data_IF_975736915152
#
_entry.id   IF_975736915152
#
_cell.length_a   1.000
_cell.length_b   1.000
_cell.length_c   1.000
_cell.angle_alpha   90.00
_cell.angle_beta   90.00
_cell.angle_gamma   90.00
#
_symmetry.space_group_name_H-M   'P 1'
#
loop_
_entity.id
_entity.type
_entity.pdbx_description
1 polymer ?
#
# COMPACT_ATOMS: atom_id res chain seq x y z
N UNK A 1 41.66 2.97 50.00
CA UNK A 1 42.09 2.03 48.78
C UNK A 1 41.69 3.23 48.06
N UNK A 2 42.90 4.09 47.17
CA UNK A 2 42.32 4.91 45.97
C UNK A 2 42.44 3.94 44.45
N UNK A 3 41.22 4.18 43.89
CA UNK A 3 41.50 4.10 41.87
C UNK A 3 41.42 5.42 41.58
N UNK A 4 42.53 5.95 41.45
CA UNK A 4 42.71 6.94 40.12
C UNK A 4 42.96 5.90 38.47
N UNK A 5 42.94 6.17 37.95
CA UNK A 5 43.23 7.04 36.47
C UNK A 5 42.88 6.08 35.24
N UNK A 6 42.57 7.23 34.38
CA UNK A 6 42.66 6.42 32.98
C UNK A 6 40.79 5.94 32.43
N UNK A 7 40.06 6.26 31.58
CA UNK A 7 40.71 7.10 30.55
C UNK A 7 39.31 8.26 30.55
N UNK A 8 40.01 9.50 29.72
CA UNK A 8 38.94 10.16 29.01
C UNK A 8 38.89 9.61 27.74
N UNK A 9 37.42 9.10 27.70
CA UNK A 9 36.96 8.71 26.25
C UNK A 9 37.51 10.26 25.35
N UNK A 10 38.14 10.35 24.71
CA UNK A 10 38.18 10.83 23.36
C UNK A 10 37.06 11.41 22.48
N UNK A 11 36.33 12.31 22.93
CA UNK A 11 34.82 12.40 21.81
C UNK A 11 35.64 12.80 20.64
N UNK A 12 35.52 11.58 19.78
CA UNK A 12 36.26 11.82 18.37
C UNK A 12 35.14 13.06 17.44
N UNK A 13 36.05 13.84 17.14
CA UNK A 13 35.45 15.48 16.39
C UNK A 13 35.24 14.86 15.57
N UNK A 14 34.49 13.47 15.03
CA UNK A 14 33.79 13.00 13.84
C UNK A 14 32.76 12.09 13.49
N UNK A 15 32.50 11.39 15.21
CA UNK A 15 31.46 10.69 15.21
C UNK A 15 30.31 11.18 14.68
N UNK A 16 29.98 9.95 13.52
CA UNK A 16 28.57 10.72 12.71
C UNK A 16 27.48 10.03 14.17
N UNK A 17 26.46 11.08 14.14
CA UNK A 17 25.32 10.97 15.04
C UNK A 17 24.38 9.73 14.33
N UNK A 18 23.67 8.88 14.92
CA UNK A 18 22.99 8.16 14.31
C UNK A 18 21.71 8.51 13.70
N UNK A 19 21.60 8.54 12.65
CA UNK A 19 20.70 9.04 11.60
C UNK A 19 19.21 8.92 11.36
N UNK A 20 18.94 7.87 12.23
CA UNK A 20 17.38 7.10 12.64
C UNK A 20 17.12 7.10 13.70
N UNK A 21 15.55 7.77 13.73
CA UNK A 21 14.51 7.55 14.86
C UNK A 21 15.22 7.33 16.00
N UNK A 22 14.95 7.39 16.89
CA UNK A 22 14.40 6.09 18.53
C UNK A 22 13.17 4.83 17.98
N UNK A 23 13.13 3.74 18.36
CA UNK A 23 12.25 2.65 18.34
C UNK A 23 11.48 3.17 19.05
N UNK A 24 10.61 4.12 19.19
CA UNK A 24 9.30 4.39 20.47
C UNK A 24 8.09 3.89 19.53
N UNK A 25 6.89 4.47 20.64
CA UNK A 25 5.17 4.16 20.12
C UNK A 25 4.95 4.74 18.52
N UNK A 26 6.02 6.18 18.62
CA UNK A 26 5.66 7.18 17.50
C UNK A 26 6.24 6.79 15.86
N UNK A 27 7.48 6.15 16.23
CA UNK A 27 8.34 5.39 15.46
C UNK A 27 6.94 4.35 14.68
N UNK A 28 6.34 3.64 15.47
CA UNK A 28 5.56 2.46 14.98
C UNK A 28 4.64 2.80 14.21
N UNK A 29 3.66 3.78 15.28
CA UNK A 29 2.91 4.56 14.33
C UNK A 29 2.85 5.00 12.85
N UNK A 30 4.17 5.95 13.01
CA UNK A 30 4.29 6.62 11.51
C UNK A 30 4.69 5.47 10.32
N UNK A 31 5.46 4.53 11.20
CA UNK A 31 5.52 3.52 9.98
C UNK A 31 4.23 3.07 9.65
N UNK A 32 3.21 2.56 10.34
CA UNK A 32 2.52 1.46 9.69
C UNK A 32 1.43 2.75 8.93
N UNK A 33 1.56 3.82 9.19
CA UNK A 33 0.71 5.20 8.60
C UNK A 33 1.32 5.20 7.46
N UNK A 34 2.89 5.96 7.08
CA UNK A 34 3.60 5.73 6.02
C UNK A 34 3.50 4.37 4.64
N UNK A 35 3.22 3.07 5.22
CA UNK A 35 3.10 2.10 4.41
C UNK A 35 1.38 2.17 4.30
N UNK A 36 0.62 2.34 4.79
CA UNK A 36 -1.15 2.73 4.32
C UNK A 36 -1.29 3.83 3.20
N UNK A 37 -0.34 4.52 3.92
CA UNK A 37 -0.66 6.39 2.44
C UNK A 37 0.71 6.00 1.07
N UNK A 38 1.43 5.15 1.64
CA UNK A 38 2.63 4.57 0.86
C UNK A 38 1.54 3.59 -0.38
N UNK A 39 1.06 2.33 -0.18
CA UNK A 39 -0.11 2.01 -1.22
C UNK A 39 -1.24 2.52 -1.71
N UNK A 40 -1.91 3.90 -0.83
CA UNK A 40 -3.34 3.95 -1.29
C UNK A 40 -3.03 5.46 -2.06
N UNK A 41 -2.08 5.84 -2.10
CA UNK A 41 -1.31 7.04 -2.98
C UNK A 41 -0.57 6.46 -3.98
N UNK A 42 -0.06 5.64 -4.08
CA UNK A 42 0.60 4.67 -5.33
C UNK A 42 -0.49 4.43 -6.31
N UNK A 43 -1.58 4.24 -5.79
CA UNK A 43 -3.00 3.15 -6.64
C UNK A 43 -3.79 4.97 -6.81
N UNK A 44 -3.76 5.63 -6.26
CA UNK A 44 -4.07 7.13 -6.63
C UNK A 44 -3.40 7.23 -7.67
N UNK A 45 -2.16 6.91 -7.75
CA UNK A 45 -1.34 7.97 -8.54
C UNK A 45 -1.49 7.06 -9.98
N UNK A 46 -1.12 5.65 -10.06
CA UNK A 46 -1.72 4.97 -11.41
C UNK A 46 -3.03 5.06 -11.86
N UNK A 47 -4.00 5.08 -11.12
CA UNK A 47 -5.49 5.29 -11.95
C UNK A 47 -5.76 6.95 -11.90
N UNK A 48 -5.43 7.88 -11.11
CA UNK A 48 -6.12 9.20 -11.27
C UNK A 48 -5.03 10.63 -12.17
N UNK A 49 -3.73 10.22 -12.27
CA UNK A 49 -2.77 10.99 -12.25
C UNK A 49 -3.00 10.94 -14.38
N UNK A 50 -3.60 10.34 -14.79
CA UNK A 50 -3.80 9.84 -16.63
C UNK A 50 -2.50 10.39 -16.92
N UNK A 51 -1.19 9.97 -16.87
CA UNK A 51 0.29 10.52 -17.51
C UNK A 51 0.56 9.07 -17.59
N UNK A 52 -0.08 8.16 -17.53
CA UNK A 52 0.24 6.57 -17.84
C UNK A 52 1.22 5.94 -16.55
N UNK A 53 1.30 4.83 -16.50
CA UNK A 53 2.13 4.03 -15.22
C UNK A 53 3.30 4.10 -15.40
N UNK A 54 4.37 4.19 -16.74
CA UNK A 54 5.64 4.31 -16.68
C UNK A 54 6.36 5.81 -16.61
N UNK A 55 5.52 6.88 -16.94
CA UNK A 55 5.59 7.85 -16.15
C UNK A 55 5.45 8.52 -14.83
N UNK A 56 4.66 8.29 -14.47
CA UNK A 56 4.13 8.23 -12.92
C UNK A 56 5.59 7.04 -11.91
N UNK A 57 6.11 6.00 -12.65
CA UNK A 57 6.77 5.47 -11.76
C UNK A 57 8.23 6.10 -11.99
N UNK A 58 8.62 6.43 -13.17
CA UNK A 58 10.13 7.63 -13.44
C UNK A 58 9.74 8.83 -12.57
N UNK A 59 8.86 9.63 -12.74
CA UNK A 59 8.64 10.62 -11.62
C UNK A 59 9.15 10.62 -10.06
N UNK A 60 8.32 9.57 -9.70
CA UNK A 60 8.11 8.74 -8.39
C UNK A 60 9.84 8.53 -8.13
N UNK A 61 10.56 7.80 -8.47
CA UNK A 61 11.69 7.47 -8.59
C UNK A 61 12.67 8.14 -8.51
N UNK A 62 12.90 9.52 -9.02
CA UNK A 62 13.26 10.77 -9.35
C UNK A 62 13.05 11.51 -8.14
N UNK A 63 12.03 11.43 -7.89
CA UNK A 63 11.85 12.26 -6.18
C UNK A 63 12.75 11.41 -4.91
N UNK A 64 12.08 10.00 -5.36
CA UNK A 64 13.01 9.22 -4.20
C UNK A 64 14.29 9.50 -4.37
N UNK A 65 14.89 9.69 -5.36
CA UNK A 65 16.48 9.56 -5.70
C UNK A 65 16.61 10.83 -5.16
N UNK A 66 16.06 12.21 -5.26
CA UNK A 66 16.54 13.12 -4.84
C UNK A 66 16.61 13.59 -3.41
N UNK A 67 15.40 12.86 -2.92
CA UNK A 67 15.52 12.88 -0.99
C UNK A 67 16.21 11.71 -0.71
N UNK A 68 16.66 10.90 -1.29
CA UNK A 68 17.79 9.80 -0.18
C UNK A 68 18.93 10.59 -0.82
N UNK A 69 19.51 11.32 -1.71
CA UNK A 69 20.68 12.69 -1.85
C UNK A 69 20.89 13.09 -1.09
N UNK A 70 19.48 14.23 -0.18
CA UNK A 70 19.65 15.03 0.59
C UNK A 70 19.61 14.27 1.96
N UNK A 71 18.91 13.07 1.88
CA UNK A 71 19.29 11.87 3.19
C UNK A 71 20.81 11.95 3.52
N UNK A 72 21.16 11.32 2.72
CA UNK A 72 22.86 10.55 2.30
C UNK A 72 23.62 12.33 2.82
N UNK A 73 23.57 13.34 2.44
CA UNK A 73 24.60 14.29 2.65
C UNK A 73 23.86 14.89 3.91
N UNK A 74 23.05 15.13 4.93
CA UNK A 74 22.70 15.30 5.89
C UNK A 74 23.57 14.61 7.09
N UNK A 75 24.03 14.98 8.07
CA UNK A 75 25.11 14.79 8.77
C UNK A 75 24.58 14.07 9.99
N UNK A 76 23.40 14.14 10.50
CA UNK A 76 22.24 14.52 11.51
C UNK A 76 20.90 14.21 11.44
N UNK A 77 20.61 12.88 12.31
CA UNK A 77 19.04 12.71 12.26
C UNK A 77 18.72 14.26 11.95
N UNK A 78 17.95 14.08 11.31
CA UNK A 78 16.52 14.78 10.62
C UNK A 78 15.10 14.67 10.27
N UNK A 79 14.34 14.41 11.46
CA UNK A 79 13.28 14.04 11.40
C UNK A 79 12.17 13.82 9.98
N UNK A 80 12.08 15.28 9.61
CA UNK A 80 11.36 15.13 8.48
C UNK A 80 11.73 14.73 6.91
N UNK A 81 12.99 14.79 7.00
CA UNK A 81 14.07 14.36 5.92
C UNK A 81 13.90 12.22 6.03
N UNK A 82 13.92 12.09 7.24
CA UNK A 82 14.35 10.90 7.53
C UNK A 82 12.12 10.08 6.71
N UNK A 83 11.58 10.83 7.26
CA UNK A 83 10.08 10.34 6.98
C UNK A 83 9.24 10.44 5.52
N UNK A 84 10.13 11.60 5.39
CA UNK A 84 10.37 11.77 3.76
C UNK A 84 10.44 10.54 2.47
N UNK A 85 11.68 10.26 3.56
CA UNK A 85 12.30 9.34 2.28
C UNK A 85 11.62 7.55 3.00
N UNK A 86 11.13 7.66 3.89
CA UNK A 86 10.08 6.39 4.59
C UNK A 86 8.52 6.26 3.54
N UNK A 87 7.85 7.70 3.24
CA UNK A 87 6.91 7.41 2.58
C UNK A 87 6.95 7.07 1.30
N UNK A 88 8.14 7.81 0.57
CA UNK A 88 9.00 8.26 -0.95
C UNK A 88 8.97 6.58 -0.85
N UNK A 89 9.90 5.59 0.04
CA UNK A 89 10.03 4.37 -0.63
C UNK A 89 8.95 3.81 -0.52
N UNK A 90 7.89 4.23 0.13
CA UNK A 90 6.64 3.21 0.33
C UNK A 90 6.03 3.16 -0.80
N UNK A 91 5.64 4.32 -1.54
CA UNK A 91 4.94 4.34 -2.68
C UNK A 91 6.17 3.81 -3.86
N UNK A 92 7.14 4.00 -3.82
CA UNK A 92 8.29 3.41 -4.84
C UNK A 92 8.16 1.76 -4.93
N UNK A 93 8.03 1.56 -3.22
CA UNK A 93 8.32 0.00 -3.14
C UNK A 93 7.45 -0.38 -4.08
N UNK A 94 5.85 -0.09 -3.88
CA UNK A 94 4.31 -0.77 -4.41
C UNK A 94 4.53 -0.70 -5.80
N UNK A 95 5.59 0.58 -6.51
CA UNK A 95 5.05 0.69 -7.88
C UNK A 95 5.94 -0.59 -8.41
N UNK A 96 7.69 -0.71 -7.83
CA UNK A 96 8.17 -2.00 -8.10
C UNK A 96 7.28 -3.04 -8.17
N UNK A 97 6.58 -3.29 -7.43
CA UNK A 97 5.92 -5.11 -7.30
C UNK A 97 4.85 -4.40 -7.81
N UNK A 98 4.39 -3.75 -8.55
CA UNK A 98 3.03 -3.58 -9.69
C UNK A 98 3.77 -3.91 -10.84
N UNK A 99 4.92 -3.10 -10.77
CA UNK A 99 5.35 -2.99 -12.25
C UNK A 99 5.92 -5.08 -12.50
N UNK A 100 6.30 -5.41 -12.03
CA UNK A 100 6.69 -7.25 -11.84
C UNK A 100 5.40 -7.69 -12.08
N UNK A 101 4.74 -7.73 -11.06
CA UNK A 101 2.96 -7.93 -11.30
C UNK A 101 2.35 -8.02 -12.30
N UNK A 102 1.86 -6.81 -12.66
CA UNK A 102 0.58 -6.32 -13.31
C UNK A 102 1.44 -5.88 -14.99
N UNK A 103 2.49 -5.20 -15.10
CA UNK A 103 3.12 -5.25 -16.57
C UNK A 103 4.07 -6.37 -16.75
N UNK A 104 4.49 -7.10 -16.11
CA UNK A 104 5.58 -7.92 -16.59
C UNK A 104 4.90 -9.40 -16.35
N UNK A 105 3.51 -9.48 -15.80
CA UNK A 105 3.15 -10.45 -15.40
C UNK A 105 3.41 -11.73 -14.86
N UNK A 106 4.56 -11.34 -13.47
CA UNK A 106 5.36 -12.39 -12.64
C UNK A 106 4.39 -12.71 -11.72
N UNK A 107 3.81 -13.87 -11.65
CA UNK A 107 2.97 -14.55 -10.76
C UNK A 107 3.61 -13.78 -8.97
N UNK A 108 2.16 -13.06 -8.23
CA UNK A 108 3.30 -12.90 -7.10
C UNK A 108 3.64 -14.00 -6.16
N UNK A 109 3.65 -15.28 -6.33
CA UNK A 109 4.40 -16.31 -5.52
C UNK A 109 5.83 -16.48 -5.95
N UNK A 110 6.34 -15.93 -7.45
CA UNK A 110 7.56 -15.80 -7.58
C UNK A 110 8.03 -14.29 -7.26
N UNK A 111 7.31 -13.28 -7.62
CA UNK A 111 7.61 -11.96 -6.96
C UNK A 111 8.09 -12.16 -5.54
N UNK A 112 6.95 -12.62 -5.46
CA UNK A 112 7.56 -12.06 -3.24
C UNK A 112 8.62 -13.38 -2.69
N UNK A 113 8.97 -14.20 -3.82
CA UNK A 113 10.28 -15.16 -3.57
C UNK A 113 11.41 -14.68 -4.11
N UNK A 114 11.77 -13.92 -4.92
CA UNK A 114 12.57 -13.05 -5.75
C UNK A 114 13.26 -12.06 -4.53
N UNK A 115 11.33 -11.16 -4.33
CA UNK A 115 12.14 -10.08 -3.51
C UNK A 115 12.79 -10.68 -1.58
N UNK A 116 12.49 -11.69 -1.50
CA UNK A 116 12.74 -12.42 -0.39
C UNK A 116 13.97 -12.71 -0.04
N UNK A 117 14.44 -13.45 -1.26
CA UNK A 117 15.84 -13.53 -1.72
C UNK A 117 16.77 -12.29 -1.73
N UNK A 118 15.97 -11.06 -2.37
CA UNK A 118 17.19 -10.22 -2.80
C UNK A 118 17.68 -9.27 -1.44
N UNK A 119 16.33 -9.54 -0.63
CA UNK A 119 16.17 -9.08 0.86
C UNK A 119 17.42 -9.70 1.49
N UNK A 120 17.27 -11.29 1.74
CA UNK A 120 18.49 -12.01 2.11
C UNK A 120 19.72 -11.82 2.16
N UNK A 121 20.05 -11.52 0.63
CA UNK A 121 21.36 -11.30 0.32
C UNK A 121 21.65 -9.87 0.94
N UNK A 122 20.70 -8.80 1.06
CA UNK A 122 21.10 -7.57 0.89
C UNK A 122 21.50 -7.54 2.70
N UNK A 123 20.82 -8.24 3.98
CA UNK A 123 21.11 -8.60 4.79
C UNK A 123 22.61 -9.77 5.06
N UNK A 124 22.43 -10.46 4.43
CA UNK A 124 23.86 -11.39 4.50
C UNK A 124 24.95 -10.43 3.88
N UNK A 125 25.07 -9.29 2.92
CA UNK A 125 26.17 -8.77 1.89
C UNK A 125 26.42 -7.20 3.53
N UNK A 126 25.21 -6.82 3.72
CA UNK A 126 25.29 -5.94 5.14
C UNK A 126 26.47 -6.98 6.36
N UNK A 127 25.49 -7.78 6.72
CA UNK A 127 25.81 -8.44 7.99
C UNK A 127 27.39 -8.82 7.57
N UNK A 128 28.16 -9.46 6.47
CA UNK A 128 29.53 -9.47 5.96
C UNK A 128 30.60 -8.17 6.41
N UNK A 129 29.99 -7.17 6.07
CA UNK A 129 30.97 -6.20 5.55
C UNK A 129 31.08 -5.22 6.81
N UNK A 130 29.70 -5.21 7.87
CA UNK A 130 29.62 -4.80 9.08
C UNK A 130 29.41 -5.13 10.37
N UNK A 131 28.83 -6.50 10.36
CA UNK A 131 29.31 -7.34 11.22
C UNK A 131 28.26 -6.77 12.35
N UNK A 132 27.06 -6.52 11.93
CA UNK A 132 25.80 -5.71 12.64
C UNK A 132 25.01 -5.68 12.00
N UNK A 133 23.40 -5.80 12.18
CA UNK A 133 22.38 -5.01 11.39
C UNK A 133 21.78 -4.42 12.17
N UNK A 134 22.59 -3.97 13.37
CA UNK A 134 21.51 -3.12 14.49
C UNK A 134 21.40 -1.78 13.75
N UNK A 135 20.14 -1.45 13.95
CA UNK A 135 19.76 0.04 13.57
C UNK A 135 20.29 1.39 13.85
N UNK A 136 20.67 1.20 15.47
CA UNK A 136 20.84 1.60 16.32
C UNK A 136 22.52 2.26 15.91
N UNK A 137 23.34 1.42 15.17
CA UNK A 137 25.17 1.65 14.56
C UNK A 137 24.41 2.32 13.43
N UNK A 138 23.84 3.18 12.53
CA UNK A 138 23.89 3.57 11.31
C UNK A 138 24.44 4.78 11.36
N UNK A 139 26.05 5.02 11.77
CA UNK A 139 26.44 5.96 12.13
C UNK A 139 28.06 5.95 10.59
N UNK A 140 27.48 5.31 9.50
CA UNK A 140 28.79 5.57 8.30
C UNK A 140 27.74 5.39 7.00
N UNK A 141 27.81 6.04 5.69
CA UNK A 141 27.51 6.02 4.66
C UNK A 141 27.31 5.09 4.14
N UNK A 142 28.00 3.86 4.32
CA UNK A 142 27.84 2.35 3.92
C UNK A 142 26.62 1.75 4.53
N UNK A 143 26.93 1.76 6.03
CA UNK A 143 25.63 1.39 7.04
C UNK A 143 24.32 1.68 6.12
N UNK A 144 24.61 3.22 6.28
CA UNK A 144 23.62 3.73 5.61
C UNK A 144 22.80 3.77 4.35
N UNK A 145 23.77 3.09 3.23
CA UNK A 145 23.43 2.94 1.94
C UNK A 145 22.26 1.29 2.10
N UNK A 146 23.44 0.53 3.35
CA UNK A 146 22.73 -1.12 3.09
C UNK A 146 21.47 -0.42 4.08
N UNK A 147 21.18 0.50 4.75
CA UNK A 147 19.75 0.59 5.23
C UNK A 147 19.00 0.51 4.21
N UNK A 148 18.94 1.58 3.87
CA UNK A 148 18.07 2.24 2.61
C UNK A 148 17.86 0.99 1.70
N UNK A 149 18.88 0.56 0.90
CA UNK A 149 18.94 -0.50 0.42
C UNK A 149 17.75 -1.90 0.87
N UNK A 150 18.13 -2.47 1.95
CA UNK A 150 17.00 -2.97 2.74
C UNK A 150 15.74 -2.62 3.23
N UNK A 151 15.49 -1.23 3.17
CA UNK A 151 14.41 -0.94 3.75
C UNK A 151 13.41 -0.87 2.14
N UNK A 152 14.09 -0.65 0.90
CA UNK A 152 13.67 -0.44 -0.30
C UNK A 152 12.74 -2.31 -0.70
N UNK A 153 13.76 -2.97 -0.45
CA UNK A 153 13.59 -4.44 -0.38
C UNK A 153 12.42 -4.87 0.32
N UNK A 154 12.40 -4.71 1.64
CA UNK A 154 11.63 -4.52 2.27
C UNK A 154 10.49 -4.24 2.23
N UNK A 155 10.21 -3.07 1.36
CA UNK A 155 8.92 -2.75 1.12
C UNK A 155 8.32 -3.09 0.04
N UNK A 156 9.17 -3.11 -0.99
CA UNK A 156 8.87 -4.83 -2.09
C UNK A 156 8.07 -5.84 -1.78
N UNK A 157 8.97 -6.66 -0.98
CA UNK A 157 8.69 -7.96 -0.53
C UNK A 157 7.46 -7.48 0.51
N UNK A 158 7.11 -6.47 1.15
CA UNK A 158 5.88 -6.51 1.55
C UNK A 158 4.36 -6.16 1.11
N UNK A 159 4.84 -5.51 0.06
CA UNK A 159 3.97 -4.73 -1.01
C UNK A 159 3.53 -6.33 -1.80
N UNK A 160 4.23 -7.37 -1.98
CA UNK A 160 3.85 -8.70 -2.91
C UNK A 160 3.89 -9.85 -2.19
N UNK A 161 4.22 -9.24 -0.59
CA UNK A 161 3.63 -10.43 0.57
C UNK A 161 2.43 -10.51 0.44
N UNK A 162 1.78 -9.06 0.98
CA UNK A 162 0.40 -8.51 1.09
C UNK A 162 -0.33 -8.72 0.04
N UNK A 163 0.25 -8.91 -1.11
CA UNK A 163 -1.06 -8.79 -2.30
C UNK A 163 -1.30 -10.69 -2.87
N UNK A 164 -0.34 -11.13 -2.25
CA UNK A 164 -0.19 -12.39 -2.22
C UNK A 164 -0.94 -13.18 -0.94
N UNK A 165 -0.95 -12.44 0.04
CA UNK A 165 -2.36 -13.14 0.93
C UNK A 165 -3.13 -12.56 0.83
N UNK A 166 -3.97 -11.75 0.03
CA UNK A 166 -5.22 -10.88 -0.13
C UNK A 166 -5.56 -12.00 -1.38
N UNK A 167 -5.01 -11.43 -2.66
CA UNK A 167 -5.59 -12.13 -3.74
C UNK A 167 -5.21 -13.66 -4.07
N UNK A 168 -3.83 -13.79 -4.31
CA UNK A 168 -3.49 -14.85 -5.06
C UNK A 168 -4.10 -16.28 -3.77
N UNK A 169 -3.83 -16.17 -2.59
CA UNK A 169 -4.12 -17.20 -1.12
C UNK A 169 -5.98 -16.49 -1.60
N UNK A 170 -6.30 -15.69 -1.56
CA UNK A 170 -7.63 -15.20 -1.45
C UNK A 170 -7.98 -15.56 -0.23
N UNK A 171 -7.13 -14.49 0.99
CA UNK A 171 -7.43 -14.32 2.11
C UNK A 171 -8.63 -13.31 2.57
N UNK A 172 -8.71 -12.24 1.65
CA UNK A 172 -9.39 -10.96 1.25
C UNK A 172 -8.53 -10.15 2.48
N UNK A 173 -8.85 -9.02 2.58
CA UNK A 173 -8.56 -7.66 2.93
C UNK A 173 -8.98 -7.39 4.97
N UNK A 174 -9.76 -7.87 4.99
CA UNK A 174 -9.80 -8.24 6.59
C UNK A 174 -8.68 -9.39 7.19
N UNK A 175 -9.01 -10.34 6.66
CA UNK A 175 -8.19 -11.48 7.48
C UNK A 175 -7.01 -11.34 7.12
N UNK A 176 -6.63 -10.75 5.91
CA UNK A 176 -4.86 -10.39 5.63
C UNK A 176 -4.92 -9.78 6.85
N UNK A 177 -5.22 -7.72 6.88
CA UNK A 177 -5.19 -7.44 8.07
C UNK A 177 -4.80 -8.07 9.41
N UNK A 178 -5.91 -8.57 9.91
CA UNK A 178 -5.78 -9.84 11.27
C UNK A 178 -4.64 -10.38 11.15
N UNK A 179 -4.28 -11.08 9.62
CA UNK A 179 -3.05 -12.06 10.41
C UNK A 179 -1.92 -11.34 10.29
N UNK A 180 -1.62 -10.45 9.68
CA UNK A 180 -0.60 -9.67 9.29
C UNK A 180 -0.47 -8.63 11.16
N UNK A 181 -1.43 -8.32 11.71
CA UNK A 181 -1.26 -7.86 13.35
C UNK A 181 -1.27 -8.12 13.78
N UNK A 182 -1.57 -10.12 13.94
CA UNK A 182 -1.44 -10.82 14.88
C UNK A 182 0.35 -11.55 14.63
N UNK A 183 0.89 -11.68 13.67
CA UNK A 183 2.21 -12.15 13.51
C UNK A 183 2.77 -10.71 13.77
N UNK A 184 2.74 -9.57 13.72
CA UNK A 184 3.46 -8.47 14.67
C UNK A 184 3.15 -8.64 15.61
N UNK A 185 2.12 -9.06 16.25
CA UNK A 185 2.19 -9.17 18.31
C UNK A 185 2.87 -10.34 18.64
N UNK A 186 2.78 -11.68 17.80
CA UNK A 186 3.48 -12.64 18.15
C UNK A 186 5.16 -11.91 18.37
N UNK A 187 5.66 -11.42 17.41
CA UNK A 187 7.00 -11.01 17.47
C UNK A 187 7.25 -10.29 18.48
N UNK A 188 6.30 -9.35 18.81
CA UNK A 188 6.58 -8.66 20.07
C UNK A 188 6.50 -9.41 21.05
N UNK A 189 5.61 -10.55 21.25
CA UNK A 189 5.87 -11.36 22.37
C UNK A 189 7.17 -12.18 22.47
N UNK A 190 7.13 -12.79 21.10
CA UNK A 190 8.80 -13.30 20.98
C UNK A 190 9.86 -12.60 21.96
N UNK A 191 9.98 -11.60 21.37
CA UNK A 191 10.93 -10.37 21.92
C UNK A 191 10.63 -10.38 23.68
N UNK A 192 9.89 -10.01 23.99
CA UNK A 192 9.44 -9.86 25.32
C UNK A 192 9.70 -11.45 26.09
N UNK A 193 9.70 -12.47 25.40
CA UNK A 193 10.30 -13.73 26.07
C UNK A 193 11.81 -14.13 25.65
N UNK A 194 13.02 -13.36 25.11
CA UNK A 194 14.27 -12.98 25.35
C UNK A 194 14.31 -13.14 23.57
N UNK A 195 13.81 -13.19 22.63
CA UNK A 195 14.20 -13.35 21.09
C UNK A 195 14.92 -12.12 20.87
N UNK A 196 16.16 -12.15 20.55
CA UNK A 196 17.03 -11.18 19.51
C UNK A 196 15.94 -9.60 19.46
N UNK A 197 16.75 -8.81 19.97
CA UNK A 197 16.06 -7.45 19.38
C UNK A 197 15.85 -7.29 18.17
N UNK A 198 17.13 -7.14 17.91
CA UNK A 198 17.59 -6.95 16.16
C UNK A 198 16.79 -7.67 15.23
N UNK A 199 16.39 -9.38 15.35
CA UNK A 199 15.72 -9.85 14.56
C UNK A 199 14.06 -9.55 14.76
N UNK A 200 13.73 -9.13 15.79
CA UNK A 200 12.39 -9.07 16.15
C UNK A 200 12.05 -7.68 15.79
N UNK A 201 13.25 -7.02 15.94
CA UNK A 201 12.63 -5.63 14.73
C UNK A 201 12.76 -5.93 13.46
N UNK A 202 13.67 -6.30 12.81
CA UNK A 202 13.69 -6.65 11.13
C UNK A 202 11.99 -7.53 10.77
N UNK A 203 12.00 -8.37 11.44
CA UNK A 203 10.35 -8.90 11.24
C UNK A 203 9.52 -8.19 11.41
N UNK A 204 9.24 -7.48 12.70
CA UNK A 204 8.07 -6.97 13.28
C UNK A 204 8.10 -5.48 11.65
N UNK A 205 8.94 -5.06 11.15
CA UNK A 205 9.74 -4.04 10.42
C UNK A 205 8.99 -4.51 9.07
N UNK A 206 9.25 -5.84 8.26
CA UNK A 206 8.81 -6.30 7.41
C UNK A 206 6.91 -6.13 7.19
N UNK A 207 6.96 -7.36 8.27
CA UNK A 207 5.43 -6.92 8.79
C UNK A 207 4.39 -6.25 8.50
N UNK A 208 4.91 -4.80 8.63
CA UNK A 208 4.51 -3.70 8.87
C UNK A 208 3.80 -3.06 7.79
N UNK A 209 4.69 -3.44 6.55
CA UNK A 209 4.89 -3.08 5.23
C UNK A 209 2.97 -4.22 4.36
N UNK A 210 2.93 -5.86 4.47
CA UNK A 210 1.89 -6.12 4.06
C UNK A 210 0.69 -5.92 4.94
N UNK A 211 0.33 -5.80 6.36
CA UNK A 211 0.12 -4.99 7.39
C UNK A 211 -0.96 -3.49 6.99
N UNK A 212 0.33 -2.70 6.48
CA UNK A 212 -0.18 -1.68 5.94
C UNK A 212 -0.59 -1.64 4.30
N UNK A 213 -0.24 -2.75 3.51
CA UNK A 213 -1.50 -2.48 2.45
C UNK A 213 -2.77 -3.41 2.86
N UNK A 214 -2.63 -4.34 3.23
CA UNK A 214 -4.04 -5.37 3.71
C UNK A 214 -5.14 -4.18 4.44
N UNK A 215 -4.62 -3.37 5.00
CA UNK A 215 -5.12 -2.40 5.86
C UNK A 215 -5.60 -1.05 5.00
N UNK A 216 -4.75 -0.48 3.89
CA UNK A 216 -4.85 0.42 3.05
C UNK A 216 -6.06 -0.26 2.28
N UNK A 217 -6.14 -1.38 1.56
CA UNK A 217 -6.90 -1.74 0.56
C UNK A 217 -8.74 -1.74 2.02
N UNK A 218 -8.60 -2.54 2.85
CA UNK A 218 -9.47 -2.10 3.56
C UNK A 218 -10.36 -1.17 3.95
N UNK A 219 -9.68 0.08 3.91
CA UNK A 219 -10.02 1.43 4.18
C UNK A 219 -10.75 2.06 3.15
N UNK A 220 -9.74 2.08 1.64
CA UNK A 220 -10.10 2.34 0.68
C UNK A 220 -11.18 1.54 -0.27
N UNK A 221 -11.40 0.40 -0.41
CA UNK A 221 -11.90 -0.16 -1.22
C UNK A 221 -13.54 -0.26 -0.60
N UNK A 222 -14.36 -0.36 -1.65
CA UNK A 222 -15.73 -0.22 -1.38
C UNK A 222 -16.31 -1.82 -0.26
N UNK A 223 -17.57 -1.05 -0.12
CA UNK A 223 -18.00 -2.29 1.02
C UNK A 223 -18.56 -3.47 0.07
N UNK A 224 -18.96 -3.41 -1.02
CA UNK A 224 -19.26 -4.64 -1.51
C UNK A 224 -18.20 -5.31 -2.22
N UNK A 225 -16.96 -5.32 -1.65
CA UNK A 225 -15.69 -5.73 -2.22
C UNK A 225 -15.23 -6.14 -0.35
N UNK A 226 -15.15 -5.93 0.43
CA UNK A 226 -15.18 -6.08 2.12
C UNK A 226 -14.50 -5.32 2.30
N UNK A 227 -14.27 -3.93 2.24
CA UNK A 227 -13.61 -3.14 2.08
C UNK A 227 -14.64 -1.88 2.94
N UNK A 228 -14.19 -0.45 3.32
CA UNK A 228 -14.75 -0.05 4.37
C UNK A 228 -15.54 1.35 3.75
N UNK A 229 -14.99 1.25 2.40
CA UNK A 229 -15.55 2.85 1.22
C UNK A 229 -15.08 4.07 1.83
N UNK A 230 -14.04 4.30 2.41
CA UNK A 230 -13.94 5.67 2.76
C UNK A 230 -12.84 6.19 1.30
N UNK A 231 -12.60 6.03 0.50
CA UNK A 231 -12.10 6.23 -0.87
C UNK A 231 -10.37 6.03 -0.74
N UNK A 232 -9.80 5.98 -1.68
CA UNK A 232 -8.21 6.48 -1.39
C UNK A 232 -7.76 7.61 -1.34
N UNK A 233 -8.19 8.42 -1.84
CA UNK A 233 -8.15 10.36 -1.71
C UNK A 233 -8.23 10.55 -0.16
N UNK A 234 -9.62 10.04 0.64
CA UNK A 234 -9.70 10.78 1.76
C UNK A 234 -8.82 9.92 3.18
N UNK A 235 -8.78 8.90 2.71
CA UNK A 235 -7.73 7.40 3.60
C UNK A 235 -6.09 8.76 3.45
N UNK A 236 -5.45 8.53 2.27
CA UNK A 236 -4.53 9.18 2.19
C UNK A 236 -4.46 10.23 2.88
N UNK A 237 -4.73 11.72 2.29
CA UNK A 237 -5.37 12.99 3.16
C UNK A 237 -5.43 12.84 4.46
N UNK A 238 -6.18 11.70 5.71
CA UNK A 238 -6.19 12.01 6.71
C UNK A 238 -4.96 11.63 7.62
N UNK A 239 -4.63 10.32 6.83
CA UNK A 239 -2.50 9.62 7.56
C UNK A 239 -1.96 10.38 7.04
N UNK A 240 -1.40 11.06 6.28
CA UNK A 240 -0.70 12.02 5.94
C UNK A 240 -0.45 13.28 6.61
N UNK A 241 -1.90 13.45 6.67
CA UNK A 241 -2.35 15.22 8.15
C UNK A 241 -1.68 14.04 9.73
N UNK A 242 -1.97 13.50 9.88
CA UNK A 242 -1.51 12.79 11.34
C UNK A 242 -0.13 12.54 11.04
N UNK A 243 0.37 12.17 10.13
CA UNK A 243 2.32 11.69 9.55
C UNK A 243 2.43 13.12 10.01
N UNK A 244 2.43 14.13 9.44
CA UNK A 244 2.90 15.40 9.12
C UNK A 244 3.00 15.83 10.73
N UNK A 245 1.63 15.82 11.65
CA UNK A 245 1.28 16.41 12.86
C UNK A 245 2.57 15.27 13.35
N UNK A 246 2.77 13.99 13.80
CA UNK A 246 4.03 13.38 14.72
C UNK A 246 4.95 13.65 14.46
N UNK A 247 5.34 14.12 13.04
CA UNK A 247 6.71 14.04 12.16
C UNK A 247 7.37 15.84 12.74
N UNK A 248 6.35 16.33 12.44
CA UNK A 248 6.35 18.30 13.29
C UNK A 248 6.82 18.16 14.38
N UNK A 249 5.91 17.04 15.60
CA UNK A 249 6.24 17.00 16.92
C UNK A 249 7.56 16.57 16.82
N UNK A 250 8.16 15.23 16.50
CA UNK A 250 9.75 14.92 16.26
C UNK A 250 10.53 15.81 16.04
N UNK A 251 10.19 16.40 14.80
CA UNK A 251 10.92 18.12 14.20
C UNK A 251 11.07 18.96 16.01
N UNK A 252 10.52 18.96 16.56
CA UNK A 252 10.45 20.11 17.84
C UNK A 252 11.22 19.96 18.85
N UNK A 253 10.75 18.08 18.87
CA UNK A 253 11.61 17.81 19.93
C UNK A 253 12.99 17.41 19.52
N UNK A 254 13.55 17.31 18.39
CA UNK A 254 15.00 16.89 18.30
C UNK A 254 15.31 18.39 18.19
N UNK A 255 14.66 19.53 18.14
CA UNK A 255 15.68 20.66 18.19
C UNK A 255 15.90 21.09 19.68
N UNK A 256 15.35 20.45 20.76
CA UNK A 256 15.36 20.83 22.53
C UNK A 256 16.70 20.30 22.83
N UNK A 257 17.87 20.98 23.75
CA UNK A 257 19.04 20.71 24.06
C UNK A 257 18.14 19.41 25.11
N UNK A 258 18.51 18.31 25.38
CA UNK A 258 18.15 17.24 26.31
C UNK A 258 17.48 16.47 25.62
N UNK A 259 16.67 16.05 25.09
CA UNK A 259 15.48 15.60 24.27
C UNK A 259 15.68 14.06 24.08
N UNK A 260 16.65 13.11 25.10
CA UNK A 260 16.60 11.45 24.59
C UNK A 260 15.71 11.05 25.92
N UNK A 261 15.35 11.81 27.07
CA UNK A 261 14.65 10.88 28.20
C UNK A 261 13.29 11.91 28.48
N UNK A 262 13.21 12.84 28.00
CA UNK A 262 11.46 13.11 27.74
C UNK A 262 10.47 12.71 27.22
N UNK A 263 10.75 11.68 27.43
CA UNK A 263 8.87 10.89 26.94
C UNK A 263 8.32 9.50 26.66
N UNK A 264 8.66 8.95 27.20
CA UNK A 264 8.45 7.53 27.11
C UNK A 264 6.52 6.92 26.95
N UNK A 265 6.81 7.83 28.04
CA UNK A 265 4.66 7.98 28.95
C UNK A 265 4.36 9.00 27.26
N UNK A 266 5.20 10.27 27.25
CA UNK A 266 4.34 11.34 26.14
C UNK A 266 3.90 10.56 24.74
N UNK A 267 4.77 9.70 24.17
CA UNK A 267 4.67 8.90 23.02
C UNK A 267 3.79 8.02 23.06
N UNK A 268 3.61 7.18 24.09
CA UNK A 268 2.25 6.23 24.32
C UNK A 268 1.06 7.02 23.95
N UNK A 269 0.99 8.20 24.69
CA UNK A 269 -0.27 9.19 25.11
C UNK A 269 -0.54 9.51 22.95
N UNK A 270 0.56 10.00 22.83
CA UNK A 270 0.54 10.45 21.30
C UNK A 270 0.52 9.51 20.30
N UNK A 271 0.51 8.42 20.43
CA UNK A 271 0.23 7.50 19.42
C UNK A 271 -1.49 6.59 20.02
N UNK A 272 -1.62 6.60 21.32
CA UNK A 272 -3.21 6.83 21.37
C UNK A 272 -4.08 7.57 20.83
N UNK A 273 -3.45 8.80 20.55
CA UNK A 273 -4.14 10.10 19.66
C UNK A 273 -4.21 9.58 18.80
N UNK A 274 -3.02 9.94 17.89
CA UNK A 274 -3.38 9.66 16.92
C UNK A 274 -4.27 7.90 15.94
N UNK A 275 -4.30 7.19 16.85
CA UNK A 275 -5.51 5.94 16.97
C UNK A 275 -6.74 6.13 16.89
N UNK A 276 -6.74 7.11 17.98
CA UNK A 276 -8.21 7.40 18.31
C UNK A 276 -8.58 8.45 16.99
N UNK A 277 -7.73 9.74 17.03
CA UNK A 277 -8.33 10.54 16.19
C UNK A 277 -8.47 9.59 14.21
N UNK A 278 -7.91 8.48 14.08
CA UNK A 278 -8.11 8.16 12.00
C UNK A 278 -8.81 7.01 12.69
N UNK A 279 -9.44 6.37 13.90
CA UNK A 279 -10.78 5.65 14.02
C UNK A 279 -12.07 6.96 14.09
N UNK A 280 -12.08 7.69 14.74
CA UNK A 280 -13.10 8.63 14.98
C UNK A 280 -13.64 9.75 13.41
N UNK A 281 -12.26 9.79 12.50
CA UNK A 281 -12.66 10.55 11.25
C UNK A 281 -13.22 9.01 10.68
N UNK A 282 -12.39 8.11 10.98
CA UNK A 282 -12.93 6.87 9.65
C UNK A 282 -14.51 6.62 10.17
N UNK A 283 -15.25 6.55 11.31
CA UNK A 283 -16.68 6.13 12.04
C UNK A 283 -17.07 7.57 10.96
N UNK A 284 -16.53 8.92 11.45
CA UNK A 284 -17.45 10.19 10.76
C UNK A 284 -17.78 10.16 9.32
N UNK A 285 -16.78 9.44 8.59
CA UNK A 285 -16.48 9.28 7.41
C UNK A 285 -17.19 8.42 6.84
N UNK A 286 -17.43 6.85 7.50
CA UNK A 286 -17.93 5.82 6.91
C UNK A 286 -19.74 6.10 7.04
N UNK A 287 -20.03 7.15 7.94
CA UNK A 287 -21.32 7.43 8.47
C UNK A 287 -21.90 8.43 7.00
N UNK A 288 -21.44 8.99 6.47
CA UNK A 288 -21.57 10.15 5.45
C UNK A 288 -21.62 11.39 6.01
N UNK A 289 -21.16 11.52 7.27
CA UNK A 289 -21.25 12.93 7.97
C UNK A 289 -20.02 14.00 7.45
N UNK A 290 -19.26 13.34 6.50
CA UNK A 290 -18.59 14.45 6.03
C UNK A 290 -19.00 15.87 5.56
N UNK A 291 -18.56 16.76 5.76
CA UNK A 291 -19.06 18.16 5.48
C UNK A 291 -19.20 18.36 4.19
N UNK A 292 -19.91 18.09 3.12
CA UNK A 292 -19.70 18.31 1.83
C UNK A 292 -18.83 19.60 1.68
N UNK A 293 -17.84 19.88 0.86
CA UNK A 293 -17.27 20.66 0.54
C UNK A 293 -18.13 21.12 -0.94
N UNK A 294 -18.66 22.00 -0.83
CA UNK A 294 -19.37 23.09 -2.09
C UNK A 294 -18.32 23.18 -3.37
N UNK A 295 -18.75 22.18 -4.11
CA UNK A 295 -18.07 22.43 -5.32
C UNK A 295 -18.93 23.03 -6.38
N UNK A 296 -18.67 24.27 -7.20
CA UNK A 296 -19.58 25.13 -7.70
C UNK A 296 -20.10 23.98 -8.77
N UNK A 297 -21.24 24.22 -9.14
CA UNK A 297 -22.66 23.27 -9.63
C UNK A 297 -22.02 23.43 -11.07
N UNK A 298 -21.44 22.05 -12.07
CA UNK A 298 -21.82 22.06 -13.52
C UNK A 298 -23.32 21.46 -13.28
N UNK A 299 -24.41 21.61 -13.50
CA UNK A 299 -25.66 21.15 -13.59
C UNK A 299 -25.99 20.26 -14.32
N UNK A 300 -25.39 18.98 -14.44
CA UNK A 300 -26.15 18.46 -15.78
C UNK A 300 -27.40 17.14 -15.45
N UNK A 301 -28.32 17.68 -15.89
CA UNK A 301 -29.52 17.12 -15.81
C UNK A 301 -29.82 15.74 -16.75
N UNK A 302 -29.34 14.91 -15.68
CA UNK A 302 -29.92 13.39 -15.64
C UNK A 302 -30.83 12.76 -14.98
N UNK A 303 -31.42 12.71 -16.21
CA UNK A 303 -32.47 11.58 -15.71
C UNK A 303 -32.47 10.59 -15.13
N UNK A 304 -33.56 10.35 -14.32
CA UNK A 304 -33.47 9.17 -13.03
C UNK A 304 -33.37 7.86 -13.95
N UNK A 305 -32.86 7.30 -14.30
CA UNK A 305 -31.57 5.75 -14.15
C UNK A 305 -32.41 5.15 -12.85
N UNK A 306 -33.83 4.38 -12.94
CA UNK A 306 -34.20 3.14 -11.90
C UNK A 306 -32.56 2.62 -12.00
N UNK A 307 -31.94 3.02 -10.76
CA UNK A 307 -30.93 1.60 -10.09
C UNK A 307 -31.87 0.44 -9.69
N UNK A 308 -32.32 -0.80 -10.52
CA UNK A 308 -32.67 -1.99 -9.76
C UNK A 308 -31.33 -2.18 -9.24
N UNK A 309 -32.08 -2.53 -7.85
CA UNK A 309 -31.42 -3.13 -6.66
C UNK A 309 -31.61 -4.44 -6.85
N UNK A 310 -30.15 -5.23 -7.46
CA UNK A 310 -30.21 -6.59 -7.70
C UNK A 310 -30.04 -7.16 -6.02
N UNK A 311 -30.51 -8.48 -6.01
CA UNK A 311 -29.72 -8.92 -4.97
C UNK A 311 -28.66 -9.77 -4.60
N UNK A 312 -27.60 -9.36 -3.93
CA UNK A 312 -26.21 -9.90 -3.38
C UNK A 312 -26.27 -11.34 -3.64
N UNK A 313 -25.68 -12.26 -4.53
CA UNK A 313 -25.46 -13.44 -4.43
C UNK A 313 -24.00 -13.71 -3.69
N UNK A 314 -23.28 -14.80 -3.43
CA UNK A 314 -22.35 -14.96 -2.62
C UNK A 314 -20.93 -14.12 -3.42
N UNK A 315 -21.29 -14.33 -4.26
CA UNK A 315 -19.80 -13.49 -5.06
C UNK A 315 -20.04 -12.09 -4.65
N UNK A 316 -21.19 -11.43 -4.66
CA UNK A 316 -21.73 -9.56 -4.28
C UNK A 316 -22.19 -9.15 -4.95
N UNK A 317 -22.47 -8.17 -4.78
CA UNK A 317 -22.63 -7.48 -5.90
C UNK A 317 -22.10 -7.11 -7.50
N UNK A 318 -22.22 -7.79 -8.23
CA UNK A 318 -21.67 -7.58 -9.83
C UNK A 318 -22.51 -6.67 -10.70
N UNK A 319 -23.18 -6.06 -10.67
CA UNK A 319 -24.48 -4.39 -11.13
C UNK A 319 -23.11 -3.53 -12.02
N UNK A 320 -22.16 -3.21 -11.46
CA UNK A 320 -21.28 -2.28 -11.50
C UNK A 320 -20.57 -2.83 -13.07
N UNK A 321 -20.06 -4.36 -12.95
CA UNK A 321 -19.58 -5.15 -14.49
C UNK A 321 -20.46 -5.00 -15.50
N UNK A 322 -21.92 -5.51 -14.91
CA UNK A 322 -22.81 -5.58 -15.80
C UNK A 322 -23.24 -4.15 -16.29
N UNK A 323 -22.87 -3.24 -15.80
CA UNK A 323 -23.22 -1.52 -16.37
C UNK A 323 -22.56 -1.64 -17.83
N UNK A 324 -20.63 -1.78 -17.23
CA UNK A 324 -19.56 -1.67 -17.74
C UNK A 324 -19.91 -2.15 -19.45
N UNK A 325 -20.35 -3.92 -18.85
CA UNK A 325 -20.36 -4.36 -20.37
C UNK A 325 -21.66 -4.37 -20.98
N UNK A 326 -22.45 -3.83 -20.62
CA UNK A 326 -23.67 -3.21 -21.22
C UNK A 326 -23.43 -1.98 -22.13
N UNK A 327 -22.52 -0.87 -21.62
CA UNK A 327 -21.98 0.22 -22.57
C UNK A 327 -21.17 -0.65 -24.00
N UNK A 328 -19.82 -1.46 -22.81
CA UNK A 328 -19.46 -2.17 -24.01
C UNK A 328 -20.29 -2.67 -25.41
N UNK A 329 -21.40 -3.80 -24.89
CA UNK A 329 -22.20 -4.08 -26.09
C UNK A 329 -22.81 -3.14 -27.22
N UNK A 330 -23.37 -1.83 -26.37
CA UNK A 330 -23.77 -0.70 -27.14
C UNK A 330 -22.65 -0.41 -28.25
N UNK A 331 -21.46 -0.25 -27.38
CA UNK A 331 -20.47 0.27 -28.46
C UNK A 331 -20.16 -0.69 -29.74
N UNK A 332 -20.04 -2.16 -29.10
CA UNK A 332 -19.60 -3.18 -30.50
C UNK A 332 -20.83 -3.05 -31.22
N UNK A 333 -21.71 -2.73 -30.97
CA UNK A 333 -22.91 -2.86 -31.39
C UNK A 333 -23.59 -1.38 -32.26
N UNK A 334 -22.95 -0.23 -32.09
CA UNK A 334 -22.90 0.86 -32.44
C UNK A 334 -21.31 0.78 -33.31
N UNK A 335 -20.50 0.07 -33.82
CA UNK A 335 -19.73 -0.33 -34.58
C UNK A 335 -18.33 0.75 -34.01
N UNK A 336 -18.78 1.04 -32.83
CA UNK A 336 -17.38 2.11 -31.94
C UNK A 336 -16.43 0.90 -31.65
N UNK A 337 -15.85 0.24 -32.40
CA UNK A 337 -14.70 -0.70 -31.73
C UNK A 337 -13.50 0.07 -31.21
N UNK A 338 -12.96 1.06 -31.59
CA UNK A 338 -12.24 1.91 -30.71
C UNK A 338 -12.79 2.41 -29.52
N UNK A 339 -14.34 2.93 -29.47
CA UNK A 339 -14.59 2.85 -27.90
C UNK A 339 -14.39 1.94 -27.34
N UNK A 340 -14.62 0.81 -27.80
CA UNK A 340 -14.93 -0.59 -27.51
C UNK A 340 -13.60 -1.19 -26.73
N UNK A 341 -12.47 -0.88 -27.43
CA UNK A 341 -11.05 -0.82 -26.43
C UNK A 341 -10.64 -0.20 -25.64
N UNK A 342 -11.42 1.10 -25.48
CA UNK A 342 -10.98 1.66 -24.20
C UNK A 342 -12.32 1.38 -23.56
N UNK A 343 -13.32 0.73 -23.42
CA UNK A 343 -14.12 0.72 -22.40
C UNK A 343 -14.12 -0.81 -21.73
N UNK A 344 -13.49 -1.39 -22.83
CA UNK A 344 -12.83 -2.77 -22.31
C UNK A 344 -11.77 -3.09 -21.11
N UNK A 345 -10.83 -1.67 -21.36
CA UNK A 345 -10.13 -1.43 -20.43
C UNK A 345 -10.47 -1.22 -19.14
N UNK A 346 -11.48 -0.17 -19.43
CA UNK A 346 -12.52 0.15 -17.66
C UNK A 346 -12.93 -1.39 -17.06
N UNK A 347 -13.27 -2.48 -17.64
CA UNK A 347 -13.86 -3.66 -17.42
C UNK A 347 -12.59 -4.52 -16.85
N UNK A 348 -11.38 -5.04 -17.24
CA UNK A 348 -10.31 -5.16 -16.78
C UNK A 348 -10.01 -4.30 -15.46
N UNK A 349 -9.60 -3.05 -15.57
CA UNK A 349 -9.44 -2.61 -14.43
C UNK A 349 -10.35 -2.55 -13.26
N UNK A 350 -11.98 -3.02 -13.33
CA UNK A 350 -12.55 -2.55 -12.21
C UNK A 350 -12.53 -4.22 -11.51
N UNK A 351 -12.29 -5.09 -12.66
CA UNK A 351 -12.30 -6.20 -12.60
C UNK A 351 -11.18 -6.46 -11.73
N UNK A 352 -10.54 -6.76 -12.34
CA UNK A 352 -8.80 -6.77 -11.58
C UNK A 352 -8.77 -6.42 -9.78
N UNK A 353 -9.40 -4.71 -9.80
CA UNK A 353 -9.39 -3.94 -8.37
C UNK A 353 -10.72 -4.95 -7.50
N UNK A 354 -11.27 -5.56 -7.93
CA UNK A 354 -12.69 -6.54 -7.03
C UNK A 354 -12.03 -7.77 -6.73
N UNK A 355 -10.79 -7.96 -7.34
CA UNK A 355 -10.23 -9.81 -7.00
C UNK A 355 -10.39 -9.98 -5.85
N UNK A 356 -9.63 -8.95 -4.97
CA UNK A 356 -9.41 -9.78 -3.59
C UNK A 356 -10.51 -9.48 -2.71
N UNK A 357 -11.60 -9.15 -2.90
CA UNK A 357 -12.75 -8.64 -2.20
C UNK A 357 -14.05 -9.71 -3.07
N UNK A 358 -13.83 -10.33 -4.25
CA UNK A 358 -14.93 -10.87 -4.73
C UNK A 358 -14.74 -12.43 -4.65
N UNK A 359 -13.25 -12.96 -4.66
CA UNK A 359 -12.61 -14.14 -5.04
C UNK A 359 -13.02 -15.29 -3.91
N UNK A 360 -12.43 -14.45 -2.64
CA UNK A 360 -12.69 -15.09 -1.43
C UNK A 360 -14.16 -15.76 -0.96
N UNK A 361 -15.16 -14.98 -1.82
CA UNK A 361 -16.36 -15.35 -1.77
C UNK A 361 -17.20 -16.31 -2.03
N UNK A 362 -16.17 -16.67 -3.71
CA UNK A 362 -17.25 -17.97 -4.42
C UNK A 362 -15.96 -17.67 -5.70
N UNK A 363 -15.03 -18.77 -5.20
CA UNK A 363 -13.86 -18.66 -6.30
C UNK A 363 -14.38 -19.32 -7.86
N UNK A 364 -14.81 -20.53 -7.50
CA UNK A 364 -15.53 -21.06 -8.46
C UNK A 364 -16.20 -20.56 -9.28
N UNK A 365 -17.22 -19.62 -9.22
CA UNK A 365 -17.87 -18.23 -10.05
C UNK A 365 -17.26 -17.03 -9.98
N UNK A 366 -15.91 -16.89 -9.30
CA UNK A 366 -15.03 -15.79 -9.71
C UNK A 366 -14.21 -15.84 -11.46
N UNK A 367 -13.38 -17.53 -10.95
CA UNK A 367 -13.00 -17.91 -12.20
C UNK A 367 -13.69 -18.04 -13.27
N UNK A 368 -15.14 -18.45 -13.24
CA UNK A 368 -16.28 -18.56 -14.66
C UNK A 368 -16.33 -17.43 -15.13
N UNK A 369 -15.89 -15.75 -14.27
CA UNK A 369 -16.75 -14.72 -14.95
C UNK A 369 -15.44 -14.54 -15.25
N UNK A 370 -14.25 -14.28 -14.51
CA UNK A 370 -12.41 -14.58 -15.01
C UNK A 370 -12.46 -14.89 -16.53
N UNK A 371 -12.53 -16.25 -16.74
CA UNK A 371 -12.86 -16.37 -17.68
C UNK A 371 -13.34 -16.15 -19.39
N UNK A 372 -14.42 -15.40 -18.72
CA UNK A 372 -15.40 -14.82 -19.85
C UNK A 372 -15.14 -13.63 -20.03
N UNK A 373 -14.31 -12.52 -19.33
CA UNK A 373 -13.80 -11.54 -19.16
C UNK A 373 -12.43 -11.27 -20.23
N UNK A 374 -11.91 -12.59 -19.84
CA UNK A 374 -10.51 -12.86 -21.04
C UNK A 374 -11.34 -13.01 -21.99
N UNK A 375 -11.98 -14.03 -22.74
CA UNK A 375 -12.16 -13.94 -23.74
C UNK A 375 -12.81 -12.97 -24.37
N UNK A 376 -13.82 -11.98 -23.93
CA UNK A 376 -14.14 -10.40 -23.97
C UNK A 376 -12.80 -9.69 -24.44
N UNK A 377 -12.01 -9.55 -23.28
CA UNK A 377 -10.48 -9.07 -23.50
C UNK A 377 -10.08 -9.26 -24.93
N UNK A 378 -9.64 -11.06 -25.39
CA UNK A 378 -8.97 -11.22 -26.49
C UNK A 378 -9.72 -10.85 -27.37
N UNK A 379 -10.88 -11.16 -27.29
CA UNK A 379 -11.64 -10.59 -29.01
C UNK A 379 -11.56 -9.19 -29.13
N UNK A 380 -11.41 -8.51 -28.21
CA UNK A 380 -11.50 -6.87 -28.48
C UNK A 380 -10.46 -6.17 -28.97
N UNK A 381 -8.82 -7.03 -28.31
CA UNK A 381 -8.29 -6.37 -28.30
C UNK A 381 -7.37 -7.01 -29.45
N UNK A 382 -7.53 -7.78 -30.24
CA UNK A 382 -7.42 -8.30 -31.40
C UNK A 382 -6.76 -7.72 -32.34
N UNK A 383 -5.85 -7.69 -33.02
CA UNK A 383 -5.52 -7.01 -34.25
C UNK A 383 -6.20 -6.44 -35.17
N UNK A 384 -7.74 -7.48 -35.63
CA UNK A 384 -8.61 -7.22 -36.46
C UNK A 384 -9.42 -7.85 -35.36
N UNK A 385 -10.35 -6.61 -34.52
CA UNK A 385 -11.75 -7.04 -33.72
C UNK A 385 -12.66 -7.67 -35.09
N UNK A 386 -13.49 -8.97 -34.23
CA UNK A 386 -14.31 -9.50 -35.47
C UNK A 386 -15.86 -9.20 -34.34
N UNK A 387 -16.57 -8.11 -34.83
CA UNK A 387 -17.88 -7.47 -34.24
C UNK A 387 -18.53 -8.67 -33.99
N UNK A 388 -18.89 -9.63 -34.31
CA UNK A 388 -19.76 -10.57 -34.30
C UNK A 388 -19.07 -11.63 -33.09
N UNK A 389 -18.35 -11.90 -33.23
CA UNK A 389 -17.42 -12.65 -32.32
C UNK A 389 -17.25 -11.81 -30.57
N UNK A 390 -16.88 -10.36 -30.59
CA UNK A 390 -17.31 -9.88 -29.79
C UNK A 390 -19.03 -9.34 -29.15
N UNK A 391 -19.56 -9.13 -30.13
CA UNK A 391 -21.10 -9.54 -29.13
C UNK A 391 -21.13 -10.74 -29.16
N UNK A 392 -21.07 -12.04 -29.73
CA UNK A 392 -21.30 -12.88 -29.25
C UNK A 392 -21.16 -13.13 -27.36
N UNK A 393 -19.76 -13.24 -27.64
CA UNK A 393 -18.61 -12.92 -25.85
C UNK A 393 -18.95 -12.07 -24.84
N UNK A 394 -19.55 -10.81 -25.15
CA UNK A 394 -20.46 -9.70 -24.64
C UNK A 394 -21.68 -10.15 -24.30
N UNK A 395 -22.25 -11.24 -25.20
CA UNK A 395 -23.66 -11.71 -24.56
C UNK A 395 -23.50 -12.38 -23.85
N UNK A 396 -22.84 -14.04 -23.99
CA UNK A 396 -22.84 -14.54 -22.88
C UNK A 396 -22.14 -14.06 -21.58
N UNK A 397 -21.12 -13.18 -21.95
CA UNK A 397 -20.61 -12.39 -20.09
C UNK A 397 -21.63 -11.64 -19.58
N UNK A 398 -22.79 -11.42 -20.21
CA UNK A 398 -24.05 -10.51 -19.71
C UNK A 398 -24.93 -11.25 -19.32
N UNK A 399 -24.92 -12.22 -19.64
CA UNK A 399 -26.41 -13.56 -19.70
C UNK A 399 -25.41 -14.02 -18.14
N UNK A 400 -24.47 -14.32 -17.74
CA UNK A 400 -23.46 -15.05 -16.48
C UNK A 400 -23.86 -13.90 -15.84
N UNK A 401 -23.41 -12.67 -15.33
CA UNK A 401 -23.40 -11.72 -14.86
C UNK A 401 -24.98 -11.64 -13.94
N UNK A 402 -26.09 -10.83 -15.08
CA UNK A 402 -27.40 -11.58 -14.85
C UNK A 402 -28.20 -12.84 -13.99
N UNK A 403 -26.98 -13.50 -14.29
CA UNK A 403 -27.42 -14.91 -13.49
C UNK A 403 -27.16 -15.05 -12.71
N UNK A 404 -25.91 -14.55 -12.37
CA UNK A 404 -25.74 -14.24 -10.92
C UNK A 404 -26.31 -13.23 -10.04
N UNK A 405 -26.68 -11.94 -10.92
CA UNK A 405 -27.17 -11.26 -9.64
C UNK A 405 -29.08 -11.56 -10.02
N UNK A 406 -29.61 -12.91 -9.80
CA UNK A 406 -30.91 -13.92 -9.89
C UNK A 406 -31.56 -13.17 -10.54
N UNK A 407 -31.32 -13.18 -12.04
CA UNK A 407 -32.49 -12.66 -13.26
C UNK A 407 -32.87 -14.35 -13.47
#
# INVERSE_FOLDING_TARGET
MEYAHGTATRTSAGAWLTKVPAITAIFWVIKVLSTTVGETFADYLAVNVGLGPLVTDAVMMTVLAVALVVQFRTRRYTPWIYWLCVVLVSIVGTQITDFFTDTLGVSLYVSSAVFAVILAVVFTAWYRQERTLAITSIDTPRREAFYWGAILTTFALGTAAGDLATEALSLGFRTGTVIFAGLILVTWLAGRFGAGLVLTFWIAYVLTRPLGASLGDLLTQAKDFGGLDLGASTTSLLFFAVIVTLVGREQLLAGRPGGKDAGQRGDYAWAAGAAVVIAAAGIALSSGNAPSATEPGVAATAAPVTQVVHPTTRLGNVSAFATIVTDLQAKVTGNDLAGGKTRVKDLEVAWDDAEAGLKPRDSAKWHELDDQIDEVLTALRAGTPNRADCAAKLTTLLSTLNTFDGV
#
